data_IF_106070080053
#
_entry.id   IF_106070080053
#
_cell.length_a   1.000
_cell.length_b   1.000
_cell.length_c   1.000
_cell.angle_alpha   90.00
_cell.angle_beta   90.00
_cell.angle_gamma   90.00
#
_symmetry.space_group_name_H-M   'P 1'
#
loop_
_entity.id
_entity.type
_entity.pdbx_description
1 polymer ?
#
# COMPACT_ATOMS: atom_id res chain seq x y z
N UNK A 1 20.06 28.33 8.02
CA UNK A 1 19.84 27.69 6.86
C UNK A 1 18.35 28.25 6.59
N UNK A 2 18.08 28.11 5.89
CA UNK A 2 16.35 28.17 5.64
C UNK A 2 16.21 26.30 4.76
N UNK A 3 15.84 25.72 5.46
CA UNK A 3 15.75 23.89 4.97
C UNK A 3 13.96 23.92 3.71
N UNK A 4 14.53 23.75 2.42
CA UNK A 4 13.38 23.80 1.79
C UNK A 4 12.08 22.89 1.83
N UNK A 5 12.28 22.02 2.87
CA UNK A 5 11.97 20.77 3.11
C UNK A 5 11.15 21.01 5.03
N UNK A 6 9.62 20.76 5.49
CA UNK A 6 9.19 20.28 6.60
C UNK A 6 9.47 19.07 7.16
N UNK A 7 9.50 18.01 6.26
CA UNK A 7 10.12 16.80 6.56
C UNK A 7 10.18 15.88 5.38
N UNK A 8 11.40 14.78 5.63
CA UNK A 8 12.40 13.95 4.76
C UNK A 8 11.33 12.72 4.78
N UNK A 9 11.39 11.35 3.94
CA UNK A 9 11.08 10.24 3.77
C UNK A 9 11.50 9.68 2.66
N UNK A 10 10.87 8.46 2.74
CA UNK A 10 11.92 7.53 1.68
C UNK A 10 10.38 6.81 0.84
N UNK A 11 10.49 5.92 -0.21
CA UNK A 11 9.48 4.99 -0.59
C UNK A 11 10.29 4.15 -1.09
N UNK A 12 9.34 2.75 -1.14
CA UNK A 12 9.85 1.31 -1.25
C UNK A 12 11.10 0.89 -0.71
N UNK A 13 11.28 1.67 0.28
CA UNK A 13 12.42 0.93 1.28
C UNK A 13 11.75 -0.58 2.09
N UNK A 14 12.26 -1.57 2.23
CA UNK A 14 12.59 -2.55 2.93
C UNK A 14 13.12 -2.26 4.63
N UNK A 15 12.59 -3.35 5.22
CA UNK A 15 13.35 -2.92 6.82
C UNK A 15 15.34 -2.99 6.94
N UNK A 16 15.72 -3.53 5.92
CA UNK A 16 16.70 -3.82 5.72
C UNK A 16 17.39 -2.22 4.58
N UNK A 17 16.70 -1.94 4.15
CA UNK A 17 17.06 -0.33 3.78
C UNK A 17 16.77 0.79 4.46
N UNK A 18 15.58 0.35 5.33
CA UNK A 18 15.77 1.54 6.63
C UNK A 18 16.91 1.21 6.92
N UNK A 19 17.10 0.55 7.76
CA UNK A 19 18.10 -0.16 8.77
C UNK A 19 19.43 0.50 8.24
N UNK A 20 19.97 0.00 7.13
CA UNK A 20 20.94 0.93 6.18
C UNK A 20 20.72 2.81 6.39
N UNK A 21 19.84 3.01 6.00
CA UNK A 21 20.13 4.33 5.80
C UNK A 21 19.90 4.90 7.48
N UNK A 22 19.09 4.26 8.01
CA UNK A 22 19.72 5.15 9.52
C UNK A 22 20.49 4.91 10.45
N UNK A 23 21.62 3.84 9.96
CA UNK A 23 22.88 3.38 10.31
C UNK A 23 24.25 4.78 9.96
N UNK A 24 23.61 4.74 8.52
CA UNK A 24 24.68 5.20 7.17
C UNK A 24 24.26 6.99 7.74
N UNK A 25 23.02 7.45 8.11
CA UNK A 25 22.83 8.66 8.56
C UNK A 25 22.46 9.33 9.53
N UNK A 26 22.22 8.33 10.80
CA UNK A 26 21.72 8.33 12.01
C UNK A 26 20.04 9.23 12.39
N UNK A 27 19.60 9.54 10.79
CA UNK A 27 17.99 9.94 10.77
C UNK A 27 17.29 8.93 10.07
N UNK A 28 15.95 9.09 10.86
CA UNK A 28 15.03 8.15 11.27
C UNK A 28 14.07 8.83 10.09
N UNK A 29 13.63 8.09 8.48
CA UNK A 29 12.25 8.66 8.18
C UNK A 29 11.39 9.02 8.36
N UNK A 30 10.96 10.35 8.26
CA UNK A 30 9.07 10.70 8.72
C UNK A 30 8.09 9.63 8.20
N UNK A 31 8.64 9.44 7.02
CA UNK A 31 7.79 8.20 6.18
C UNK A 31 8.30 7.35 5.34
N UNK A 32 7.72 5.95 5.04
CA UNK A 32 7.39 4.98 4.16
C UNK A 32 6.65 4.81 2.98
N UNK A 33 6.71 5.20 2.06
CA UNK A 33 5.42 5.44 0.98
C UNK A 33 5.54 3.72 0.24
N UNK A 34 4.44 2.96 0.31
CA UNK A 34 4.53 1.51 0.20
C UNK A 34 3.70 1.15 -0.54
N UNK A 35 3.72 0.13 -1.61
CA UNK A 35 2.85 -0.81 -2.28
C UNK A 35 1.93 -1.57 -0.80
N UNK A 36 0.39 -0.91 -0.64
CA UNK A 36 0.13 -1.55 0.79
C UNK A 36 -1.36 -1.24 0.26
N UNK A 37 -1.70 -3.02 0.52
CA UNK A 37 -3.19 -3.28 -0.03
C UNK A 37 -3.60 -4.81 0.65
N UNK A 38 -4.88 -5.65 0.72
CA UNK A 38 -5.22 -6.49 1.15
C UNK A 38 -4.19 -7.79 0.42
N UNK A 39 -3.91 -7.60 -0.86
CA UNK A 39 -3.09 -8.23 -1.24
C UNK A 39 -1.56 -8.31 -1.00
N UNK A 40 -1.02 -7.37 -0.16
CA UNK A 40 0.30 -7.47 -0.07
C UNK A 40 0.52 -6.00 1.06
N UNK A 41 0.13 -6.97 2.46
CA UNK A 41 -0.13 -6.11 3.87
C UNK A 41 1.11 -5.76 4.51
N UNK A 42 2.40 -6.24 4.27
CA UNK A 42 3.97 -6.09 4.48
C UNK A 42 3.55 -5.90 6.24
N UNK A 43 3.06 -6.50 7.14
CA UNK A 43 2.91 -6.68 8.01
C UNK A 43 4.25 -6.33 9.66
N UNK A 44 5.33 -7.40 8.72
CA UNK A 44 6.50 -6.79 9.27
C UNK A 44 7.38 -5.83 8.93
N UNK A 45 6.98 -5.27 7.88
CA UNK A 45 7.66 -3.39 7.86
C UNK A 45 6.53 -2.30 8.47
N UNK A 46 5.13 -2.99 8.42
CA UNK A 46 4.34 -2.12 9.41
C UNK A 46 4.66 -1.88 10.71
N UNK A 47 5.09 -3.09 11.18
CA UNK A 47 5.49 -3.14 12.98
C UNK A 47 6.68 -2.71 13.02
N UNK A 48 7.66 -3.06 12.10
CA UNK A 48 9.10 -2.20 12.55
C UNK A 48 8.45 -0.65 11.98
N UNK A 49 8.67 0.29 11.08
CA UNK A 49 7.80 1.57 10.78
C UNK A 49 7.23 1.69 12.16
N UNK A 50 5.92 1.39 12.67
CA UNK A 50 5.76 1.71 14.11
C UNK A 50 6.53 2.21 14.88
N UNK A 51 7.33 1.05 14.94
CA UNK A 51 8.22 0.77 16.06
C UNK A 51 9.68 2.30 15.98
N UNK A 52 9.86 2.26 14.98
CA UNK A 52 10.79 3.55 14.38
C UNK A 52 10.51 4.92 15.00
N UNK A 53 8.61 5.11 15.01
CA UNK A 53 7.72 5.98 14.48
C UNK A 53 7.96 6.57 13.08
N UNK A 54 8.35 5.60 11.65
CA UNK A 54 8.16 5.79 10.14
C UNK A 54 6.55 5.34 10.07
N UNK A 55 6.06 6.91 9.39
CA UNK A 55 4.78 6.77 9.35
C UNK A 55 4.71 5.85 8.02
N UNK A 56 3.79 5.26 7.67
CA UNK A 56 3.19 4.77 6.75
C UNK A 56 2.40 5.31 5.58
N UNK A 57 2.72 5.79 3.97
CA UNK A 57 1.83 6.14 3.30
C UNK A 57 1.36 4.70 1.85
N UNK A 58 0.15 4.21 2.18
CA UNK A 58 -0.12 2.99 1.17
C UNK A 58 -0.23 3.30 -0.14
N UNK A 59 0.67 3.28 -1.28
CA UNK A 59 0.44 3.37 -2.60
C UNK A 59 -0.42 2.41 -3.46
N UNK A 60 -1.30 2.15 -4.95
CA UNK A 60 -1.95 1.69 -4.89
C UNK A 60 -2.72 0.51 -4.67
N UNK A 61 -3.28 1.40 -3.48
CA UNK A 61 -4.97 0.37 -2.76
C UNK A 61 -5.27 -0.33 -3.15
N UNK A 62 -5.48 0.08 -4.39
CA UNK A 62 -6.83 -1.03 -5.29
C UNK A 62 -6.41 -2.27 -6.52
N UNK A 63 -4.77 -1.96 -5.99
CA UNK A 63 -4.09 -2.80 -6.65
C UNK A 63 -3.61 -2.08 -8.24
N UNK A 64 -2.93 -2.79 -9.19
CA UNK A 64 -2.61 -2.16 -10.30
C UNK A 64 -3.08 -2.32 -11.93
N UNK A 65 -3.77 -1.74 -12.67
CA UNK A 65 -3.80 -2.16 -13.85
C UNK A 65 -2.72 -2.23 -14.92
N UNK A 66 -1.34 -2.78 -14.84
CA UNK A 66 -0.55 -2.53 -15.47
C UNK A 66 -0.88 -3.91 -16.15
N UNK A 67 -1.07 -4.58 -15.48
CA UNK A 67 -1.20 -6.22 -16.18
C UNK A 67 -2.67 -6.70 -16.54
N UNK A 68 -3.25 -6.29 -16.95
CA UNK A 68 -4.49 -6.56 -17.36
C UNK A 68 -5.37 -7.83 -16.27
N UNK A 69 -4.69 -7.21 -14.98
CA UNK A 69 -5.64 -7.94 -13.86
C UNK A 69 -6.69 -7.55 -13.63
N UNK A 70 -7.68 -7.92 -12.84
CA UNK A 70 -8.66 -7.27 -11.99
C UNK A 70 -8.02 -6.73 -10.87
N UNK A 71 -8.81 -5.54 -10.79
CA UNK A 71 -8.44 -4.43 -9.15
C UNK A 71 -8.95 -5.06 -8.58
N UNK A 72 -8.55 -4.59 -7.39
CA UNK A 72 -9.01 -5.14 -5.53
C UNK A 72 -10.74 -4.61 -5.41
N UNK A 73 -11.39 -3.94 -5.61
CA UNK A 73 -12.37 -3.85 -5.71
C UNK A 73 -13.20 -4.82 -6.06
N UNK A 74 -13.05 -5.43 -7.23
CA UNK A 74 -13.67 -6.67 -8.25
C UNK A 74 -13.69 -7.68 -7.44
N UNK A 75 -13.02 -8.04 -6.40
CA UNK A 75 -13.21 -9.47 -5.35
C UNK A 75 -14.41 -9.28 -4.73
N UNK A 76 -15.00 -10.62 -4.74
CA UNK A 76 -16.43 -10.56 -4.01
C UNK A 76 -16.79 -10.27 -2.66
N UNK A 77 -15.47 -10.65 -1.69
CA UNK A 77 -15.37 -10.68 -0.69
C UNK A 77 -15.22 -8.91 -0.14
N UNK A 78 -14.65 -8.12 -1.07
CA UNK A 78 -14.50 -6.52 -0.74
C UNK A 78 -16.04 -5.95 -1.30
N UNK A 79 -16.65 -6.74 -2.21
CA UNK A 79 -17.96 -6.23 -2.07
C UNK A 79 -19.30 -6.78 -1.42
N UNK A 80 -18.84 -7.65 -0.96
CA UNK A 80 -19.88 -8.61 0.53
C UNK A 80 -19.83 -7.60 1.49
N UNK A 81 -18.37 -6.72 1.88
CA UNK A 81 -18.34 -6.12 3.12
C UNK A 81 -18.57 -4.55 3.05
N UNK A 82 -18.98 -4.08 1.30
CA UNK A 82 -19.01 -2.93 0.93
C UNK A 82 -21.02 -2.90 1.27
N UNK A 83 -21.67 -4.02 0.87
CA UNK A 83 -22.60 -4.35 0.97
C UNK A 83 -23.60 -4.50 2.53
N UNK A 84 -22.86 -5.41 3.05
CA UNK A 84 -23.34 -5.63 4.37
C UNK A 84 -22.98 -4.02 5.27
N UNK A 85 -21.98 -3.25 5.25
CA UNK A 85 -21.44 -1.89 5.76
C UNK A 85 -23.06 -0.95 5.29
N UNK A 86 -23.27 -1.22 3.96
CA UNK A 86 -24.35 -0.43 3.39
C UNK A 86 -25.75 -0.71 4.05
N UNK A 87 -25.54 -2.06 4.00
CA UNK A 87 -27.44 -2.51 4.94
C UNK A 87 -27.13 -1.79 6.07
N UNK A 88 -26.50 -2.27 6.97
CA UNK A 88 -26.63 -1.73 8.46
C UNK A 88 -26.52 -0.35 8.56
N UNK A 89 -25.56 0.75 7.81
CA UNK A 89 -25.87 2.07 8.22
C UNK A 89 -26.40 2.84 7.24
N UNK A 90 -27.93 1.93 6.54
CA UNK A 90 -28.40 2.58 5.55
C UNK A 90 -27.95 3.61 4.27
N UNK A 91 -26.89 3.58 3.99
CA UNK A 91 -25.62 5.18 3.67
C UNK A 91 -25.07 3.86 2.18
N UNK A 92 -24.69 4.19 0.55
CA UNK A 92 -24.16 3.27 -0.23
C UNK A 92 -22.71 3.53 0.07
N UNK A 93 -21.89 2.48 0.65
CA UNK A 93 -20.54 2.02 0.71
C UNK A 93 -20.06 1.47 -0.67
N UNK A 94 -19.09 1.62 -1.31
CA UNK A 94 -18.19 1.25 -2.31
C UNK A 94 -16.98 0.22 -1.87
N UNK A 95 -16.90 -0.56 -2.69
CA UNK A 95 -16.04 -1.68 -2.54
C UNK A 95 -14.60 -0.65 -2.28
N UNK A 96 -14.63 0.62 -3.07
CA UNK A 96 -13.45 1.53 -2.91
C UNK A 96 -13.13 2.18 -1.94
N UNK A 97 -14.21 2.68 -1.35
CA UNK A 97 -14.29 2.96 0.16
C UNK A 97 -13.77 2.00 1.33
N UNK A 98 -14.42 0.44 1.13
CA UNK A 98 -13.71 -0.64 2.07
C UNK A 98 -12.35 -0.53 1.63
N UNK A 99 -11.68 -0.44 0.73
CA UNK A 99 -10.06 -0.66 0.66
C UNK A 99 -9.33 0.98 1.03
N UNK A 100 -10.07 1.97 0.94
CA UNK A 100 -9.47 3.29 1.48
C UNK A 100 -9.40 2.89 3.10
N UNK A 101 -11.04 2.62 3.37
CA UNK A 101 -10.58 2.54 5.14
C UNK A 101 -9.88 1.29 5.70
N UNK A 102 -9.78 0.28 4.76
CA UNK A 102 -8.56 -0.76 5.06
C UNK A 102 -7.09 0.04 4.84
N UNK A 103 -6.83 0.45 4.12
CA UNK A 103 -5.32 1.03 3.89
C UNK A 103 -5.32 1.96 5.00
N UNK A 104 -6.43 2.63 5.32
CA UNK A 104 -5.42 3.78 6.65
C UNK A 104 -6.01 2.75 7.95
N UNK A 105 -6.25 1.52 8.47
CA UNK A 105 -6.52 0.80 9.58
C UNK A 105 -4.90 0.49 9.80
N UNK A 106 -4.29 0.83 10.93
CA UNK A 106 -3.63 1.19 11.72
C UNK A 106 -3.17 2.38 11.77
N UNK A 107 -3.25 3.65 11.28
CA UNK A 107 -3.20 4.78 11.87
C UNK A 107 -2.33 5.11 10.40
N UNK A 108 -2.35 4.98 9.24
CA UNK A 108 -1.51 4.97 8.02
C UNK A 108 -2.27 5.78 6.63
N UNK A 109 -1.30 6.65 6.17
CA UNK A 109 -2.21 7.37 5.41
C UNK A 109 -2.39 6.41 3.55
N UNK A 110 -3.50 7.14 3.05
CA UNK A 110 -3.27 6.46 1.63
C UNK A 110 -3.50 7.58 0.40
N UNK A 111 -3.23 6.84 -0.69
CA UNK A 111 -3.29 8.22 -1.71
C UNK A 111 -3.51 7.78 -3.23
N UNK A 112 -4.85 7.18 -2.95
CA UNK A 112 -5.36 6.64 -4.22
C UNK A 112 -5.55 7.55 -5.42
N UNK A 113 -5.22 6.89 -6.63
CA UNK A 113 -4.93 7.78 -8.12
C UNK A 113 -6.30 7.75 -8.24
N UNK A 114 -7.26 8.95 -9.04
CA UNK A 114 -8.20 9.00 -9.79
C UNK A 114 -8.00 10.60 -10.61
N UNK A 115 -8.99 10.34 -11.96
CA UNK A 115 -8.98 11.32 -12.85
C UNK A 115 -10.43 11.94 -12.89
N UNK A 116 -11.24 11.35 -12.35
CA UNK A 116 -12.87 11.39 -12.37
C UNK A 116 -12.99 12.08 -11.25
N UNK A 117 -13.63 13.54 -11.37
CA UNK A 117 -13.98 14.06 -9.90
C UNK A 117 -14.68 13.77 -9.51
N UNK A 118 -15.89 13.00 -10.05
CA UNK A 118 -17.20 11.97 -8.98
C UNK A 118 -16.50 11.03 -8.44
N UNK A 119 -15.43 10.34 -8.65
CA UNK A 119 -14.39 9.37 -7.47
C UNK A 119 -14.02 9.96 -6.78
N UNK A 120 -12.64 11.09 -7.44
CA UNK A 120 -12.79 11.38 -6.36
C UNK A 120 -13.08 11.77 -4.92
N UNK A 121 -14.35 13.10 -4.91
CA UNK A 121 -15.43 13.07 -3.81
C UNK A 121 -15.74 11.85 -3.68
N UNK A 122 -16.32 10.38 -3.82
CA UNK A 122 -16.70 9.58 -3.25
C UNK A 122 -14.93 8.85 -2.58
N UNK A 123 -14.27 9.09 -3.28
CA UNK A 123 -12.77 8.37 -2.11
C UNK A 123 -12.44 9.16 -0.95
N UNK A 124 -13.26 10.42 -0.68
CA UNK A 124 -12.64 11.00 0.39
C UNK A 124 -14.13 10.61 1.27
N UNK A 125 -15.13 9.86 1.00
CA UNK A 125 -16.24 9.51 2.08
C UNK A 125 -15.83 8.22 2.67
N UNK A 126 -15.35 8.60 3.97
CA UNK A 126 -14.70 7.56 5.15
C UNK A 126 -15.81 6.59 5.54
N UNK A 127 -15.38 5.16 5.72
CA UNK A 127 -16.37 4.35 6.12
C UNK A 127 -15.90 3.59 7.11
N UNK A 128 -16.11 3.42 8.45
CA UNK A 128 -15.41 2.53 9.58
C UNK A 128 -15.36 1.06 9.33
N UNK A 129 -14.40 0.37 9.50
CA UNK A 129 -14.56 -0.89 9.34
C UNK A 129 -14.24 -1.92 10.67
N UNK A 130 -15.50 -2.47 11.01
CA UNK A 130 -15.40 -3.41 12.16
C UNK A 130 -14.02 -4.52 11.97
N UNK A 131 -13.65 -5.44 12.93
CA UNK A 131 -12.73 -6.18 12.65
C UNK A 131 -12.95 -6.83 12.20
N UNK A 132 -14.31 -7.83 11.95
CA UNK A 132 -15.04 -8.51 11.45
C UNK A 132 -14.85 -8.45 9.35
N UNK A 133 -14.70 -6.39 9.19
CA UNK A 133 -14.80 -6.40 7.90
C UNK A 133 -13.48 -6.35 7.31
N UNK A 134 -12.43 -6.16 8.00
CA UNK A 134 -10.99 -6.29 8.08
C UNK A 134 -10.39 -7.73 7.08
N UNK A 135 -10.57 -8.46 8.50
CA UNK A 135 -10.54 -9.87 8.24
C UNK A 135 -10.88 -10.46 6.65
N UNK A 136 -12.59 -10.32 6.70
CA UNK A 136 -13.11 -10.55 5.59
C UNK A 136 -12.63 -9.65 3.95
N UNK A 137 -11.38 -8.60 4.11
CA UNK A 137 -11.13 -7.86 3.08
C UNK A 137 -9.57 -8.60 2.81
N UNK A 138 -9.10 -8.95 4.15
CA UNK A 138 -7.62 -9.56 4.22
C UNK A 138 -7.92 -11.12 3.84
N UNK A 139 -8.61 -11.87 3.58
CA UNK A 139 -8.85 -13.05 2.93
C UNK A 139 -8.70 -13.24 1.91
N UNK A 140 -8.74 -12.00 1.25
CA UNK A 140 -8.13 -11.90 -0.49
C UNK A 140 -6.73 -12.17 -1.04
N UNK A 141 -6.01 -12.02 0.50
CA UNK A 141 -4.47 -12.02 0.37
C UNK A 141 -3.88 -13.05 0.38
N UNK A 142 -4.82 -14.11 0.49
CA UNK A 142 -3.91 -15.86 0.51
C UNK A 142 -2.74 -16.04 -0.51
N UNK A 143 -3.15 -15.59 -1.72
CA UNK A 143 -1.70 -15.35 -2.90
C UNK A 143 -1.24 -14.03 -2.61
N UNK A 144 0.25 -13.85 -1.81
CA UNK A 144 0.84 -12.51 -1.83
C UNK A 144 0.92 -12.04 -3.42
N UNK A 145 1.37 -11.02 -3.74
CA UNK A 145 1.32 -9.84 -4.74
C UNK A 145 2.08 -8.85 -4.69
N UNK A 146 3.14 -8.20 -5.46
CA UNK A 146 3.34 -6.69 -5.78
C UNK A 146 3.41 -6.97 -6.63
N UNK A 147 2.78 -5.07 -7.28
CA UNK A 147 1.91 -5.32 -8.48
C UNK A 147 3.33 -4.30 -9.03
N UNK A 148 3.88 -3.56 -8.34
CA UNK A 148 4.61 -2.11 -8.16
C UNK A 148 6.07 -2.97 -8.39
N UNK A 149 6.91 -3.83 -8.72
CA UNK A 149 8.09 -4.70 -9.24
C UNK A 149 8.77 -3.58 -10.75
N UNK A 150 9.83 -2.80 -10.57
CA UNK A 150 10.32 -2.20 -11.45
C UNK A 150 11.01 -2.87 -12.72
N UNK A 151 11.60 -4.40 -11.94
CA UNK A 151 11.82 -5.24 -12.93
C UNK A 151 10.81 -5.93 -14.16
N UNK A 152 9.34 -5.70 -13.77
CA UNK A 152 8.63 -6.17 -14.78
C UNK A 152 7.59 -5.21 -14.90
N UNK A 153 7.31 -4.12 -14.02
CA UNK A 153 6.27 -3.46 -14.32
C UNK A 153 7.43 -1.81 -15.15
N UNK A 154 8.50 -1.71 -15.38
CA UNK A 154 8.73 -0.79 -16.05
C UNK A 154 8.96 -0.89 -17.10
N UNK A 155 9.18 0.30 -18.05
CA UNK A 155 9.38 -0.03 -19.49
C UNK A 155 10.61 1.15 -20.21
N UNK A 156 11.59 0.93 -20.25
CA UNK A 156 12.41 0.00 -20.22
C UNK A 156 12.39 -0.57 -18.82
N UNK A 157 12.85 -1.78 -18.61
CA UNK A 157 12.78 -2.70 -17.56
C UNK A 157 14.30 -2.21 -16.86
N UNK A 158 13.94 -2.32 -15.73
CA UNK A 158 15.22 -2.04 -14.72
C UNK A 158 15.54 -3.19 -14.32
N UNK A 159 16.76 -3.61 -14.27
CA UNK A 159 17.23 -5.00 -14.22
C UNK A 159 18.12 -4.82 -12.67
N UNK A 160 17.06 -4.69 -11.71
CA UNK A 160 17.48 -4.62 -10.02
C UNK A 160 16.95 -5.73 -9.31
N UNK A 161 17.05 -6.34 -8.64
CA UNK A 161 16.51 -6.86 -7.50
C UNK A 161 15.97 -5.87 -6.31
N UNK A 162 15.12 -5.28 -5.81
CA UNK A 162 14.68 -4.44 -5.17
C UNK A 162 14.16 -5.04 -3.33
N UNK A 163 13.51 -6.06 -3.44
CA UNK A 163 11.88 -6.48 -2.98
C UNK A 163 12.65 -7.79 -2.62
N UNK A 164 13.88 -8.70 -3.24
CA UNK A 164 13.83 -10.11 -2.95
C UNK A 164 12.25 -10.93 -3.58
N UNK A 165 11.74 -10.11 -4.64
CA UNK A 165 10.84 -11.16 -4.84
C UNK A 165 11.05 -12.31 -6.10
N UNK A 166 10.08 -13.21 -6.61
CA UNK A 166 10.43 -13.99 -7.72
C UNK A 166 10.64 -13.37 -8.88
N UNK A 167 9.60 -12.74 -9.28
CA UNK A 167 9.88 -11.77 -10.57
C UNK A 167 11.25 -11.01 -10.89
N UNK A 168 12.26 -10.79 -9.53
CA UNK A 168 13.38 -10.21 -9.73
C UNK A 168 14.97 -10.98 -8.97
N UNK A 169 14.38 -12.67 -9.47
CA UNK A 169 15.54 -13.25 -9.54
C UNK A 169 16.76 -13.94 -10.33
N UNK A 170 15.97 -12.89 -11.42
CA UNK A 170 16.77 -12.90 -12.81
C UNK A 170 17.75 -11.64 -12.82
N UNK A 171 17.01 -11.02 -12.25
CA UNK A 171 17.68 -9.22 -12.19
C UNK A 171 19.83 -9.50 -11.69
N UNK A 172 20.32 -8.84 -12.28
CA UNK A 172 21.65 -8.89 -12.07
C UNK A 172 22.24 -7.97 -11.35
N UNK A 173 21.58 -7.23 -10.84
CA UNK A 173 21.90 -5.95 -9.80
C UNK A 173 20.87 -6.20 -8.87
N UNK A 174 21.39 -5.98 -7.30
CA UNK A 174 20.74 -5.75 -6.23
C UNK A 174 20.71 -4.47 -5.25
N UNK A 175 19.82 -4.52 -4.56
CA UNK A 175 20.59 -3.15 -3.57
C UNK A 175 21.31 -3.68 -2.51
N UNK A 176 22.94 -3.07 -2.62
CA UNK A 176 23.43 -3.47 -0.89
C UNK A 176 23.17 -2.60 0.04
N UNK A 177 23.24 -2.79 0.64
CA UNK A 177 23.01 -2.35 2.14
C UNK A 177 23.75 -2.90 3.18
#
# INVERSE_FOLDING_TARGET
MHLSSRAIGVSDHTIDHLEALITATGVVPAVNQVERHPILRQDDLVTYCKAKGIHITAYSAFGNNMFNLPLLFSHQEVKDVAEKISSETKTRVTPTQVLLAWAQHGGHSVIPKSVTPARIAENFKEVDLSEEHIKAVESIGAQQRRYNIPYIANKPMWDINIFGDKAEKSATHRVIV
#
